data_IF_970078014265
#
_entry.id   IF_970078014265
#
_cell.length_a   1.000
_cell.length_b   1.000
_cell.length_c   1.000
_cell.angle_alpha   90.00
_cell.angle_beta   90.00
_cell.angle_gamma   90.00
#
_symmetry.space_group_name_H-M   'P 1'
#
loop_
_entity.id
_entity.type
_entity.pdbx_description
1 polymer ?
#
# COMPACT_ATOMS: atom_id res chain seq x y z
N UNK A 1 0.79 -1.15 -20.30
CA UNK A 1 1.17 -1.75 -18.56
C UNK A 1 -0.30 -0.75 -18.65
N UNK A 2 -0.54 -1.37 -17.55
CA UNK A 2 -2.01 -1.44 -16.64
C UNK A 2 -2.20 -1.65 -14.92
N UNK A 3 -1.43 -0.26 -14.49
CA UNK A 3 -1.38 0.13 -13.15
C UNK A 3 -2.64 0.52 -12.51
N UNK A 4 -3.15 0.22 -11.66
CA UNK A 4 -4.27 0.54 -11.46
C UNK A 4 -4.52 -0.35 -9.81
N UNK A 5 -5.91 0.78 -9.11
CA UNK A 5 -6.01 -0.01 -7.78
C UNK A 5 -7.26 -1.17 -8.08
N UNK A 6 -7.92 -1.44 -9.49
CA UNK A 6 -9.14 -2.24 -9.40
C UNK A 6 -9.45 -2.11 -10.70
N UNK A 7 -9.62 -3.49 -11.66
CA UNK A 7 -9.78 -4.08 -12.68
C UNK A 7 -10.21 -5.48 -12.60
N UNK A 8 -11.47 -5.56 -13.49
CA UNK A 8 -12.36 -7.03 -13.22
C UNK A 8 -11.29 -7.69 -13.82
N UNK A 9 -10.56 -8.71 -13.86
CA UNK A 9 -9.75 -9.77 -14.60
C UNK A 9 -10.58 -10.89 -15.20
N UNK A 10 -10.64 -11.50 -16.43
CA UNK A 10 -11.62 -12.17 -17.03
C UNK A 10 -11.09 -13.71 -16.57
N UNK A 11 -10.09 -13.65 -15.22
CA UNK A 11 -10.10 -14.64 -14.58
C UNK A 11 -10.58 -14.57 -13.00
N UNK A 12 -11.52 -13.82 -12.96
CA UNK A 12 -12.48 -13.64 -11.31
C UNK A 12 -11.72 -12.49 -10.31
N UNK A 13 -10.15 -12.70 -10.63
CA UNK A 13 -9.45 -11.73 -9.86
C UNK A 13 -9.53 -9.88 -10.11
N UNK A 14 -8.96 -9.42 -9.27
CA UNK A 14 -9.38 -8.33 -9.03
C UNK A 14 -7.37 -7.75 -9.56
N UNK A 15 -7.77 -7.61 -11.09
CA UNK A 15 -6.58 -7.07 -11.66
C UNK A 15 -6.22 -5.80 -11.48
N UNK A 16 -4.86 -5.22 -11.77
CA UNK A 16 -3.94 -3.94 -11.93
C UNK A 16 -2.55 -4.02 -11.92
N UNK A 17 -1.81 -4.91 -11.98
CA UNK A 17 -0.67 -4.99 -12.20
C UNK A 17 -0.19 -5.56 -13.34
N UNK A 18 -1.01 -5.05 -14.88
CA UNK A 18 -1.01 -6.15 -15.64
C UNK A 18 0.08 -5.52 -16.62
N UNK A 19 0.86 -6.63 -17.11
CA UNK A 19 1.77 -5.97 -18.63
C UNK A 19 1.11 -6.82 -19.73
N UNK A 20 0.42 -6.25 -20.80
CA UNK A 20 0.04 -6.34 -21.98
C UNK A 20 0.73 -6.13 -23.44
N UNK A 21 0.79 -6.98 -24.56
CA UNK A 21 1.19 -6.55 -25.82
C UNK A 21 0.17 -7.03 -26.45
N UNK A 22 0.18 -5.62 -27.54
CA UNK A 22 -1.04 -5.95 -28.67
C UNK A 22 -1.26 -4.45 -28.82
N UNK A 23 -2.15 -4.36 -30.08
CA UNK A 23 -3.15 -3.02 -30.37
C UNK A 23 -4.34 -2.98 -29.98
N UNK A 24 -5.17 -1.82 -30.61
CA UNK A 24 -6.49 -1.75 -29.78
C UNK A 24 -7.27 -2.43 -31.55
N UNK A 25 -6.88 -2.42 -32.15
CA UNK A 25 -6.82 -3.46 -33.39
C UNK A 25 -7.11 -4.99 -33.43
N UNK A 26 -6.32 -5.40 -32.86
CA UNK A 26 -5.86 -6.74 -32.99
C UNK A 26 -6.11 -7.62 -31.34
N UNK A 27 -6.56 -6.64 -30.59
CA UNK A 27 -6.74 -7.01 -29.22
C UNK A 27 -5.26 -6.29 -28.17
N UNK A 28 -5.08 -6.92 -26.71
CA UNK A 28 -4.16 -6.76 -26.28
C UNK A 28 -4.38 -8.31 -25.51
N UNK A 29 -2.86 -8.98 -25.47
CA UNK A 29 -2.33 -10.07 -24.94
C UNK A 29 -1.58 -9.98 -23.45
N UNK A 30 -2.44 -10.27 -22.36
CA UNK A 30 -1.47 -10.64 -21.46
C UNK A 30 -0.09 -11.00 -21.25
N UNK A 31 0.64 -10.55 -21.12
CA UNK A 31 1.98 -11.36 -21.19
C UNK A 31 2.89 -11.41 -19.87
N UNK A 32 2.01 -10.44 -19.12
CA UNK A 32 2.98 -10.58 -17.47
C UNK A 32 2.19 -10.07 -16.80
N UNK A 33 2.13 -9.67 -15.10
CA UNK A 33 1.52 -9.43 -14.16
C UNK A 33 2.44 -9.29 -12.51
N UNK A 34 1.82 -8.39 -11.96
CA UNK A 34 2.56 -8.31 -10.52
C UNK A 34 1.95 -9.57 -10.38
N UNK A 35 2.72 -10.94 -9.44
CA UNK A 35 2.46 -11.61 -8.75
C UNK A 35 1.04 -11.71 -7.84
N UNK A 36 0.14 -12.65 -8.05
CA UNK A 36 -0.91 -12.98 -7.71
C UNK A 36 -0.52 -12.56 -5.71
N UNK A 37 -1.28 -11.49 -4.81
CA UNK A 37 -1.84 -11.61 -3.71
C UNK A 37 -3.20 -11.77 -2.94
N UNK A 38 -3.57 -12.17 -1.92
CA UNK A 38 -4.80 -12.28 -1.70
C UNK A 38 -5.27 -11.04 -1.09
N UNK A 39 -6.73 -10.44 -1.43
CA UNK A 39 -7.14 -9.61 -0.78
C UNK A 39 -8.60 -9.98 0.55
N UNK A 40 -8.31 -9.88 1.52
CA UNK A 40 -9.52 -10.63 2.66
C UNK A 40 -10.41 -8.93 2.76
N UNK A 41 -11.77 -9.55 2.77
CA UNK A 41 -12.81 -9.08 2.65
C UNK A 41 -13.62 -8.21 1.46
N UNK A 42 -14.38 -7.53 2.40
CA UNK A 42 -15.27 -6.61 1.07
C UNK A 42 -14.87 -5.56 0.47
N UNK A 43 -15.48 -5.02 -0.30
CA UNK A 43 -15.00 -3.68 -1.24
C UNK A 43 -15.32 -2.32 0.00
N UNK A 44 -15.82 -2.66 1.34
CA UNK A 44 -15.64 -1.44 2.36
C UNK A 44 -14.17 -1.80 3.28
N UNK A 45 -13.67 -3.30 3.03
CA UNK A 45 -11.99 -3.99 3.64
C UNK A 45 -11.37 -3.23 3.08
N UNK A 46 -11.55 -3.22 1.50
CA UNK A 46 -10.43 -2.00 0.60
C UNK A 46 -10.31 -1.05 0.94
N UNK A 47 -10.92 -0.58 1.57
CA UNK A 47 -10.37 1.33 1.89
C UNK A 47 -9.39 0.79 3.23
N UNK A 48 -9.13 -0.30 3.59
CA UNK A 48 -8.43 -0.07 4.92
C UNK A 48 -7.34 -0.67 4.54
N UNK A 49 -5.80 -0.21 4.53
CA UNK A 49 -4.11 -0.66 3.71
C UNK A 49 -4.16 -1.94 4.49
N UNK A 50 -4.49 -2.21 6.15
CA UNK A 50 -4.03 -3.27 6.68
C UNK A 50 -4.71 -4.54 6.25
N UNK A 51 -6.15 -4.31 5.09
CA UNK A 51 -6.47 -5.48 4.43
C UNK A 51 -5.63 -6.16 3.76
N UNK A 52 -5.20 -5.13 2.63
CA UNK A 52 -4.21 -5.43 1.48
C UNK A 52 -2.83 -5.83 2.61
N UNK A 53 -2.16 -5.66 3.27
CA UNK A 53 -1.02 -5.99 4.48
C UNK A 53 -1.03 -6.94 4.71
N UNK A 54 -2.28 -7.60 5.58
CA UNK A 54 -2.48 -8.85 5.67
C UNK A 54 -2.78 -10.19 4.16
N UNK A 55 -2.96 -9.51 3.58
CA UNK A 55 -3.22 -10.16 2.29
C UNK A 55 -1.85 -10.34 1.53
N UNK A 56 -0.86 -9.49 1.15
CA UNK A 56 0.69 -9.54 0.65
C UNK A 56 1.48 -10.15 2.00
N UNK A 57 1.17 -10.20 2.74
CA UNK A 57 1.91 -10.89 3.58
C UNK A 57 1.25 -12.34 4.22
N UNK A 58 0.31 -12.64 3.42
CA UNK A 58 -0.06 -14.34 3.34
C UNK A 58 1.43 -15.03 3.01
N UNK A 59 1.78 -14.69 1.42
CA UNK A 59 3.04 -16.00 1.82
C UNK A 59 4.12 -15.14 2.37
N UNK A 60 4.29 -14.78 3.22
CA UNK A 60 5.54 -14.30 3.73
C UNK A 60 5.08 -14.18 5.64
N UNK A 61 4.68 -15.55 6.22
CA UNK A 61 4.20 -15.88 7.24
C UNK A 61 5.24 -15.04 8.29
N UNK A 62 6.66 -15.62 8.18
CA UNK A 62 7.77 -14.99 9.03
C UNK A 62 7.73 -13.62 9.30
N UNK A 63 7.59 -12.57 7.81
CA UNK A 63 7.43 -11.53 7.85
C UNK A 63 6.16 -10.78 8.81
N UNK A 64 5.16 -11.65 8.64
CA UNK A 64 4.14 -11.36 8.95
C UNK A 64 3.87 -11.22 10.33
N UNK A 65 4.55 -11.71 11.27
CA UNK A 65 4.47 -12.30 12.50
C UNK A 65 5.41 -10.67 13.73
N UNK A 66 6.72 -10.82 12.55
CA UNK A 66 7.63 -10.01 13.18
C UNK A 66 6.96 -8.30 12.70
N UNK A 67 6.29 -8.15 11.89
CA UNK A 67 6.10 -6.58 11.47
C UNK A 67 4.64 -6.57 12.27
N UNK A 68 4.03 -7.70 12.67
CA UNK A 68 2.88 -7.50 13.79
C UNK A 68 3.42 -7.35 15.06
N UNK A 69 4.30 -7.78 15.63
CA UNK A 69 4.70 -7.27 17.08
C UNK A 69 5.23 -6.07 17.27
N UNK A 70 6.38 -6.07 16.09
CA UNK A 70 7.34 -4.84 16.04
C UNK A 70 6.69 -3.38 15.63
N UNK A 71 5.25 -3.36 14.93
CA UNK A 71 4.86 -2.28 14.31
C UNK A 71 3.35 -1.52 15.40
N UNK A 72 3.18 -3.29 16.23
CA UNK A 72 1.75 -3.30 17.21
C UNK A 72 0.90 -3.15 16.53
N UNK A 73 1.09 -3.68 15.31
CA UNK A 73 -0.56 -3.99 14.28
C UNK A 73 -1.57 -3.87 15.03
N UNK A 74 -3.02 -3.49 14.69
CA UNK A 74 -4.29 -3.55 15.08
C UNK A 74 -5.01 -4.80 15.27
N UNK A 75 -5.84 -5.20 16.13
CA UNK A 75 -6.84 -6.40 15.83
C UNK A 75 -6.92 -6.03 13.79
N UNK A 76 -7.53 -5.70 13.82
CA UNK A 76 -7.67 -5.40 12.59
C UNK A 76 -6.76 -6.59 11.27
N UNK A 77 -5.49 -5.96 11.64
CA UNK A 77 -4.91 -6.90 10.70
C UNK A 77 -5.06 -8.62 11.42
N UNK A 78 -4.97 -8.75 12.45
CA UNK A 78 -5.04 -10.59 12.95
C UNK A 78 -6.10 -10.68 12.47
N UNK A 79 -7.28 -10.43 12.13
CA UNK A 79 -8.65 -10.61 11.48
C UNK A 79 -8.31 -10.94 10.05
N UNK A 80 -7.76 -9.94 9.94
CA UNK A 80 -7.76 -10.06 7.93
C UNK A 80 -6.78 -11.24 7.55
N UNK A 81 -5.98 -11.58 8.73
CA UNK A 81 -4.88 -12.80 8.81
C UNK A 81 -5.53 -14.00 8.63
N UNK A 82 -6.69 -13.98 9.63
CA UNK A 82 -7.53 -15.07 10.04
C UNK A 82 -8.53 -15.56 8.79
N UNK A 83 -9.22 -14.21 8.19
CA UNK A 83 -10.22 -14.47 6.93
C UNK A 83 -8.93 -15.32 5.71
N UNK A 84 -7.96 -14.90 5.39
CA UNK A 84 -6.89 -15.31 4.48
C UNK A 84 -6.53 -16.48 4.30
N UNK A 85 -6.30 -17.06 6.04
CA UNK A 85 -6.04 -18.49 6.26
C UNK A 85 -7.55 -19.13 6.24
N UNK A 86 -8.48 -19.13 6.28
CA UNK A 86 -9.61 -19.83 6.25
C UNK A 86 -10.15 -19.29 5.16
N UNK A 87 -9.63 -18.90 3.97
CA UNK A 87 -10.22 -18.40 2.87
C UNK A 87 -11.77 -18.02 3.09
N UNK A 88 -12.02 -17.30 3.29
CA UNK A 88 -13.36 -16.56 4.28
C UNK A 88 -13.36 -15.29 3.65
N UNK A 89 -14.20 -14.68 2.21
CA UNK A 89 -14.69 -13.81 1.38
C UNK A 89 -12.59 -13.36 1.16
N UNK A 90 -12.01 -13.88 0.52
CA UNK A 90 -10.89 -13.63 0.06
C UNK A 90 -10.86 -13.35 -1.84
N UNK A 91 -10.13 -12.51 -2.22
CA UNK A 91 -10.35 -11.98 -3.88
C UNK A 91 -8.68 -12.65 -4.14
N UNK A 92 -8.47 -13.59 -4.98
CA UNK A 92 -6.98 -12.93 -5.69
C UNK A 92 -6.78 -11.32 -6.51
N UNK A 93 -5.66 -10.98 -6.35
CA UNK A 93 -5.27 -9.68 -6.98
C UNK A 93 -3.83 -9.26 -7.11
N UNK A 94 -3.99 -8.73 -8.72
CA UNK A 94 -2.85 -8.16 -9.13
C UNK A 94 -2.56 -7.10 -9.04
N UNK A 95 -3.15 -5.95 -8.02
CA UNK A 95 -3.27 -5.02 -8.27
C UNK A 95 -1.71 -4.18 -7.48
N UNK A 96 -1.34 -3.15 -7.93
CA UNK A 96 -0.14 -2.61 -7.68
C UNK A 96 -0.69 -1.02 -6.97
N UNK A 97 -2.37 -0.88 -6.68
CA UNK A 97 -2.81 -0.09 -5.57
C UNK A 97 -3.04 -0.39 -4.55
N UNK A 98 -3.48 -1.67 -4.68
CA UNK A 98 -3.00 -3.03 -3.06
C UNK A 98 -1.87 -2.84 -2.56
N UNK A 99 -1.12 -3.36 -3.37
CA UNK A 99 0.55 -3.41 -3.07
C UNK A 99 0.86 -1.75 -2.54
N UNK A 100 0.46 -0.81 -3.18
CA UNK A 100 0.99 0.82 -2.71
C UNK A 100 -0.04 1.05 -0.97
N UNK A 101 -1.14 0.34 -0.65
CA UNK A 101 -1.79 0.38 0.03
C UNK A 101 -1.28 -0.93 1.65
N UNK A 102 -0.80 -1.84 0.71
CA UNK A 102 0.35 -2.80 1.83
C UNK A 102 1.32 -1.84 2.27
N UNK A 103 2.07 -1.77 1.50
CA UNK A 103 3.54 -1.25 1.23
C UNK A 103 3.55 0.52 2.52
N UNK A 104 2.18 1.11 2.51
CA UNK A 104 1.97 2.03 3.20
C UNK A 104 1.70 2.01 4.63
N UNK A 105 0.89 0.72 4.60
CA UNK A 105 0.64 0.18 6.32
C UNK A 105 1.67 -0.51 6.76
N UNK A 106 2.81 -0.97 6.35
CA UNK A 106 3.85 -1.56 6.85
C UNK A 106 5.13 0.04 7.27
N UNK A 107 4.57 1.11 6.37
CA UNK A 107 5.67 1.91 6.79
C UNK A 107 4.87 2.91 7.96
N UNK A 108 3.29 2.82 8.35
CA UNK A 108 2.52 3.17 9.49
C UNK A 108 0.97 3.73 9.15
N UNK A 109 1.03 3.76 7.85
CA UNK A 109 -0.64 4.18 7.35
C UNK A 109 -1.36 3.34 7.87
N UNK A 110 -1.47 2.45 9.15
CA UNK A 110 -2.36 2.36 9.21
C UNK A 110 -4.01 2.24 9.91
N UNK A 111 -4.69 3.13 9.20
CA UNK A 111 -5.93 3.98 9.42
C UNK A 111 -6.69 3.56 7.74
N UNK A 112 -8.39 3.51 7.90
CA UNK A 112 -8.95 3.71 6.90
C UNK A 112 -8.88 4.83 5.96
N UNK A 113 -9.17 4.69 4.30
CA UNK A 113 -8.81 5.52 3.73
C UNK A 113 -10.26 6.60 3.78
N UNK A 114 -10.20 7.79 3.44
CA UNK A 114 -11.33 8.21 3.01
C UNK A 114 -11.70 8.34 1.50
N UNK A 115 -10.37 8.32 0.97
CA UNK A 115 -11.13 8.70 -0.61
C UNK A 115 -9.80 8.10 -1.73
N UNK A 116 -10.12 7.05 -2.71
CA UNK A 116 -9.49 6.12 -3.33
C UNK A 116 -7.74 6.86 -3.89
N UNK A 117 -6.68 5.97 -3.36
CA UNK A 117 -5.71 6.35 -3.56
C UNK A 117 -4.72 7.03 -2.59
N UNK A 118 -5.53 7.36 -1.24
CA UNK A 118 -4.81 8.25 -0.17
C UNK A 118 -3.72 7.60 -0.09
N UNK A 119 -3.49 6.77 0.31
CA UNK A 119 -2.52 5.99 1.02
C UNK A 119 -1.42 5.76 0.07
N UNK A 120 -1.45 5.71 -1.33
CA UNK A 120 -0.29 6.08 -2.13
C UNK A 120 -0.26 7.25 -2.19
N UNK A 121 -0.97 8.31 -2.21
CA UNK A 121 -0.67 9.60 -1.97
C UNK A 121 0.39 9.70 -0.60
N UNK A 122 0.30 9.01 0.29
CA UNK A 122 0.58 9.67 1.16
C UNK A 122 2.18 8.87 1.14
N UNK A 123 2.20 7.71 0.72
CA UNK A 123 3.64 6.80 0.45
C UNK A 123 4.36 7.93 -0.74
N UNK A 124 3.96 8.55 -1.57
CA UNK A 124 4.82 9.18 -2.49
C UNK A 124 4.80 10.45 -1.87
N UNK A 125 4.41 11.21 -0.95
CA UNK A 125 4.68 12.32 0.11
C UNK A 125 6.15 12.18 1.09
N UNK A 126 5.90 10.85 1.58
CA UNK A 126 7.18 10.46 2.03
C UNK A 126 8.04 10.13 1.15
N UNK A 127 8.50 9.18 0.27
CA UNK A 127 8.95 9.08 -0.87
C UNK A 127 10.04 10.42 -1.31
N UNK A 128 8.97 11.41 -1.87
CA UNK A 128 9.69 12.81 -2.32
C UNK A 128 10.65 13.28 -1.10
N UNK A 129 10.19 13.20 0.08
CA UNK A 129 11.07 13.92 1.01
C UNK A 129 12.79 12.93 1.03
N UNK A 130 12.44 11.80 1.04
CA UNK A 130 13.61 11.08 1.50
C UNK A 130 14.55 11.14 -0.07
N UNK A 131 16.39 10.62 0.43
CA UNK A 131 17.59 11.00 -0.10
C UNK A 131 17.23 9.34 -1.75
N UNK A 132 17.14 9.82 -2.64
CA UNK A 132 17.31 8.66 -3.63
C UNK A 132 18.25 7.50 -3.32
N UNK A 133 17.87 6.53 -3.23
CA UNK A 133 18.68 5.17 -2.79
C UNK A 133 18.45 4.11 -3.85
N UNK A 134 19.47 3.27 -3.75
CA UNK A 134 19.19 1.83 -4.56
C UNK A 134 17.72 2.01 -4.45
N UNK A 135 17.25 0.98 -5.66
CA UNK A 135 16.00 1.05 -5.91
C UNK A 135 15.54 -0.57 -4.76
N UNK A 136 14.46 -1.08 -4.51
CA UNK A 136 14.56 -2.19 -3.96
C UNK A 136 14.53 -3.22 -4.64
N UNK A 137 14.42 -4.82 -4.48
CA UNK A 137 14.51 -5.79 -5.28
C UNK A 137 13.20 -5.83 -5.49
N UNK A 138 12.79 -6.15 -6.97
CA UNK A 138 11.48 -6.32 -7.95
C UNK A 138 11.65 -7.20 -8.59
N UNK A 139 11.95 -8.60 -8.57
CA UNK A 139 12.55 -9.14 -9.43
C UNK A 139 11.67 -10.10 -10.69
N UNK A 140 11.70 -10.32 -11.63
CA UNK A 140 10.74 -10.33 -12.42
C UNK A 140 11.02 -11.90 -13.37
N UNK A 141 10.35 -12.85 -13.78
CA UNK A 141 10.85 -14.13 -13.57
C UNK A 141 10.60 -14.36 -15.40
N UNK A 142 10.30 -13.58 -15.79
CA UNK A 142 9.64 -14.08 -17.59
C UNK A 142 8.07 -13.90 -17.65
N UNK A 143 6.72 -13.78 -16.21
CA UNK A 143 5.81 -13.63 -16.31
C UNK A 143 4.89 -13.01 -15.07
N UNK A 144 5.53 -13.34 -13.85
CA UNK A 144 5.55 -12.34 -12.93
C UNK A 144 6.19 -11.56 -12.34
N UNK A 145 6.41 -10.34 -11.83
CA UNK A 145 6.49 -9.02 -10.63
C UNK A 145 6.89 -9.78 -9.12
N UNK A 146 7.63 -10.32 -8.93
CA UNK A 146 7.41 -10.71 -7.46
C UNK A 146 7.27 -9.91 -6.05
N UNK A 147 6.72 -9.19 -5.58
CA UNK A 147 6.85 -8.02 -4.66
C UNK A 147 7.11 -8.63 -2.96
N UNK A 148 7.64 -10.20 -2.96
CA UNK A 148 8.08 -10.64 -1.54
C UNK A 148 9.69 -9.72 -1.18
N UNK A 149 10.74 -10.18 -2.19
CA UNK A 149 11.70 -9.11 -1.93
C UNK A 149 11.84 -7.74 -1.19
N UNK A 150 10.27 -6.87 -2.49
CA UNK A 150 10.52 -5.56 -2.08
C UNK A 150 9.76 -5.50 -0.20
N UNK A 151 8.89 -6.07 -0.31
CA UNK A 151 8.35 -5.95 1.12
C UNK A 151 8.92 -6.45 2.16
N UNK A 152 9.96 -7.46 2.11
CA UNK A 152 11.15 -7.87 3.21
C UNK A 152 11.85 -6.24 2.99
N UNK A 153 12.65 -6.09 2.20
CA UNK A 153 13.31 -5.02 2.24
C UNK A 153 13.23 -3.75 3.15
N UNK A 154 11.75 -3.12 2.27
CA UNK A 154 10.99 -1.83 3.04
C UNK A 154 10.68 -2.19 4.73
N UNK A 155 10.34 -3.78 5.25
CA UNK A 155 10.54 -4.05 6.51
C UNK A 155 11.48 -4.10 7.24
N UNK A 156 12.98 -4.36 6.68
CA UNK A 156 13.75 -4.32 7.36
C UNK A 156 14.49 -2.65 7.23
N UNK A 157 14.47 -1.82 6.59
CA UNK A 157 14.95 -0.58 6.45
C UNK A 157 14.50 0.42 7.71
N UNK A 158 13.02 0.05 7.93
CA UNK A 158 11.92 0.37 8.96
C UNK A 158 12.72 0.13 9.91
N UNK A 159 13.64 0.36 10.61
CA UNK A 159 14.21 0.54 12.15
C UNK A 159 13.23 1.58 13.16
N UNK A 160 13.13 1.37 14.43
CA UNK A 160 12.84 1.33 15.35
C UNK A 160 12.84 3.35 15.33
N UNK A 161 12.15 3.50 14.56
CA UNK A 161 11.23 5.19 14.73
C UNK A 161 10.02 5.29 15.46
N UNK A 162 10.25 6.63 16.53
CA UNK A 162 9.55 6.91 17.33
C UNK A 162 8.30 7.88 16.38
N UNK A 163 7.23 6.95 16.00
CA UNK A 163 6.27 7.60 14.91
C UNK A 163 5.59 8.74 16.02
N UNK A 164 5.99 10.36 15.91
CA UNK A 164 5.25 11.52 15.84
C UNK A 164 3.91 11.50 15.26
N UNK A 165 2.94 10.94 15.70
CA UNK A 165 1.46 11.24 15.06
C UNK A 165 1.55 12.57 15.59
N UNK A 166 1.67 13.51 14.44
CA UNK A 166 1.14 15.19 14.87
C UNK A 166 -0.54 15.15 14.92
N UNK A 167 -0.60 15.47 16.08
CA UNK A 167 -1.91 15.75 16.51
C UNK A 167 -2.81 17.15 16.67
N UNK A 168 -2.16 17.96 15.89
CA UNK A 168 -2.35 19.51 15.75
C UNK A 168 -2.45 20.29 14.60
N UNK A 169 -2.83 19.31 13.00
CA UNK A 169 -3.31 20.17 12.29
C UNK A 169 -4.09 19.39 11.20
N UNK A 170 -5.33 20.10 10.96
CA UNK A 170 -6.12 19.85 10.20
C UNK A 170 -5.84 18.82 8.87
N UNK A 171 -5.84 18.22 7.88
CA UNK A 171 -5.43 17.63 6.63
C UNK A 171 -6.20 18.24 5.63
N UNK A 172 -6.61 19.51 5.46
CA UNK A 172 -7.49 20.11 4.95
C UNK A 172 -7.20 21.40 4.57
N UNK A 173 -7.54 22.46 3.38
CA UNK A 173 -7.03 23.79 3.20
C UNK A 173 -7.39 24.74 4.37
N UNK A 174 -7.55 24.38 5.63
CA UNK A 174 -7.82 24.84 7.00
C UNK A 174 -6.38 25.29 7.56
N UNK A 175 -5.45 24.23 7.23
CA UNK A 175 -4.17 24.17 7.66
C UNK A 175 -3.16 25.74 6.96
N UNK A 176 -3.64 25.79 5.90
CA UNK A 176 -2.75 26.78 5.28
C UNK A 176 -3.38 28.07 5.61
N UNK A 177 -4.46 28.70 6.86
CA UNK A 177 -4.60 29.61 7.50
C UNK A 177 -3.72 30.09 8.76
N UNK A 178 -3.43 28.03 9.22
CA UNK A 178 -2.61 28.59 10.65
C UNK A 178 -1.44 29.00 10.08
N UNK A 179 -0.73 28.34 9.26
CA UNK A 179 0.68 28.35 8.88
C UNK A 179 0.97 29.65 8.57
N UNK A 180 -0.13 30.73 7.65
CA UNK A 180 -0.22 32.35 7.33
C UNK A 180 -0.65 32.60 8.83
N UNK A 181 -1.46 32.51 9.70
CA UNK A 181 -0.92 33.31 11.24
C UNK A 181 -0.10 33.25 11.95
N UNK A 182 0.84 31.72 11.57
CA UNK A 182 1.91 31.99 12.48
C UNK A 182 2.96 32.92 12.01
N UNK A 183 2.78 33.18 10.40
CA UNK A 183 3.81 33.72 9.86
C UNK A 183 4.09 35.43 9.80
N UNK A 184 2.18 35.65 9.85
CA UNK A 184 2.34 36.88 10.47
C UNK A 184 2.61 37.28 12.13
N UNK A 185 1.94 37.00 13.10
CA UNK A 185 2.80 36.76 14.34
C UNK A 185 4.00 36.90 14.52
N UNK A 186 5.14 36.06 13.62
CA UNK A 186 6.63 35.85 13.73
C UNK A 186 7.22 37.47 13.05
N UNK A 187 6.10 38.24 12.16
CA UNK A 187 6.73 39.49 11.53
C UNK A 187 6.17 40.37 12.33
N UNK A 188 5.83 40.61 13.53
CA UNK A 188 5.72 41.27 14.40
C UNK A 188 6.07 42.04 15.61
N UNK A 189 7.08 41.01 15.44
CA UNK A 189 8.01 41.20 16.64
C UNK A 189 9.47 41.19 16.29
N UNK A 190 9.85 41.89 15.22
CA UNK A 190 10.84 42.80 15.11
C UNK A 190 10.45 44.36 14.39
#
# INVERSE_FOLDING_TARGET
MAFDGTGYGDDGAIWGGELFVGSAVDGLERVGHLRYAVLPGDDAAARVPLQALAGFLAELPGLAAEVAVRLQLPERFFTAQKLVEKRIQTFPTTSVGRLFDAVAALLGFTGAISFVGQAAIWLEHLARQAPLKTAYPFPWDGRELDFRPLLQAVAEERGPMEVWMGREAPPNDGGISLGQAALAAAKRST
#
